data_IF_436711481840
#
_entry.id   IF_436711481840
#
_cell.length_a   1.000
_cell.length_b   1.000
_cell.length_c   1.000
_cell.angle_alpha   90.00
_cell.angle_beta   90.00
_cell.angle_gamma   90.00
#
_symmetry.space_group_name_H-M   'P 1'
#
loop_
_entity.id
_entity.type
_entity.pdbx_description
1 polymer ?
#
# COMPACT_ATOMS: atom_id res chain seq x y z
N UNK A 1 5.66 -24.30 17.16
CA UNK A 1 5.32 -23.39 17.34
C UNK A 1 5.05 -22.94 16.42
N UNK A 2 3.44 -22.04 16.09
CA UNK A 2 3.40 -21.27 14.58
C UNK A 2 4.75 -19.95 14.60
N UNK A 3 4.82 -20.41 13.44
CA UNK A 3 5.64 -19.28 13.10
C UNK A 3 5.14 -17.46 13.31
N UNK A 4 5.32 -16.70 14.37
CA UNK A 4 4.73 -15.50 14.05
C UNK A 4 4.13 -14.73 12.89
N UNK A 5 2.72 -14.36 12.54
CA UNK A 5 2.55 -13.97 11.66
C UNK A 5 3.49 -12.54 11.23
N UNK A 6 3.42 -12.25 9.27
CA UNK A 6 3.78 -11.42 9.26
C UNK A 6 3.55 -9.66 10.20
N UNK A 7 1.99 -9.34 9.89
CA UNK A 7 1.59 -8.79 10.57
C UNK A 7 2.26 -8.40 12.05
N UNK A 8 2.41 -9.48 12.94
CA UNK A 8 2.90 -9.32 14.37
C UNK A 8 4.35 -9.22 14.29
N UNK A 9 5.15 -9.50 13.30
CA UNK A 9 6.62 -8.97 13.01
C UNK A 9 6.29 -8.01 12.59
N UNK A 10 5.71 -7.32 12.18
CA UNK A 10 5.91 -5.78 11.61
C UNK A 10 5.22 -4.86 12.46
N UNK A 11 5.27 -5.54 13.86
CA UNK A 11 3.94 -4.84 15.01
C UNK A 11 3.22 -4.32 15.07
N UNK A 12 1.84 -5.16 14.05
CA UNK A 12 0.78 -5.34 14.19
C UNK A 12 0.03 -4.02 13.42
N UNK A 13 -1.00 -3.47 13.71
CA UNK A 13 -2.21 -2.45 13.61
C UNK A 13 -1.30 -0.91 13.19
N UNK A 14 -0.75 -0.32 14.24
CA UNK A 14 -0.60 0.58 14.83
C UNK A 14 1.09 1.15 14.16
N UNK A 15 1.72 0.19 13.46
CA UNK A 15 2.98 0.44 12.78
C UNK A 15 2.66 0.66 11.16
N UNK A 16 1.26 -1.01 10.66
CA UNK A 16 0.86 -0.26 9.48
C UNK A 16 0.40 1.08 9.10
N UNK A 17 -0.52 1.17 10.15
CA UNK A 17 -1.13 2.35 9.92
C UNK A 17 -0.18 3.92 9.91
N UNK A 18 0.85 3.60 10.81
CA UNK A 18 2.28 4.62 10.55
C UNK A 18 2.70 4.74 9.49
N UNK A 19 3.19 3.52 8.92
CA UNK A 19 3.98 3.37 7.60
C UNK A 19 3.20 3.74 6.15
N UNK A 20 1.32 3.73 6.28
CA UNK A 20 0.66 4.29 5.12
C UNK A 20 0.26 5.66 5.78
N UNK A 21 0.35 5.91 6.88
CA UNK A 21 0.20 7.76 7.12
C UNK A 21 1.73 8.74 6.23
N UNK A 22 2.83 7.79 6.59
CA UNK A 22 3.87 8.17 5.41
C UNK A 22 3.67 7.94 4.23
N UNK A 23 3.37 6.76 3.79
CA UNK A 23 3.45 6.73 2.23
C UNK A 23 2.49 7.71 1.39
N UNK A 24 1.17 7.72 1.98
CA UNK A 24 0.25 8.59 0.95
C UNK A 24 0.06 9.99 0.82
N UNK A 25 1.37 10.60 2.25
CA UNK A 25 1.41 12.34 1.91
C UNK A 25 2.43 11.82 0.67
N UNK A 26 3.59 10.88 0.60
CA UNK A 26 4.31 10.96 -0.37
C UNK A 26 4.24 10.38 -1.81
N UNK A 27 3.08 9.86 -2.13
CA UNK A 27 2.61 9.45 -3.53
C UNK A 27 1.86 11.20 -3.86
N UNK A 28 1.18 11.40 -3.06
CA UNK A 28 0.56 12.50 -3.28
C UNK A 28 1.07 13.67 -3.96
N UNK A 29 2.33 14.10 -3.47
CA UNK A 29 3.55 15.17 -3.26
C UNK A 29 4.27 14.77 -4.61
N UNK A 30 4.35 13.81 -4.97
CA UNK A 30 5.01 12.85 -6.51
C UNK A 30 4.56 13.53 -7.79
N UNK A 31 5.43 14.05 -8.26
CA UNK A 31 5.09 15.14 -9.63
C UNK A 31 4.32 14.29 -11.03
N UNK A 32 4.77 13.08 -10.97
CA UNK A 32 3.86 11.67 -11.80
C UNK A 32 2.43 11.62 -11.01
N UNK A 33 2.55 10.90 -9.51
CA UNK A 33 1.07 10.22 -8.98
C UNK A 33 0.59 11.28 -8.31
N UNK A 34 0.97 12.64 -7.63
CA UNK A 34 0.03 13.08 -7.50
C UNK A 34 -1.30 13.54 -8.33
N UNK A 35 -1.48 13.30 -9.25
CA UNK A 35 -2.35 13.34 -10.12
C UNK A 35 -3.51 12.88 -10.43
N UNK A 36 -3.74 11.75 -9.34
CA UNK A 36 -4.43 10.85 -9.11
C UNK A 36 -5.29 11.02 -7.55
N UNK A 37 -4.87 12.14 -7.13
CA UNK A 37 -5.40 13.11 -6.05
C UNK A 37 -6.07 14.62 -6.15
N UNK A 38 -5.92 15.01 -7.48
CA UNK A 38 -6.02 16.61 -7.68
C UNK A 38 -7.33 16.70 -7.39
N UNK A 39 -8.40 15.74 -7.45
CA UNK A 39 -9.78 15.94 -7.29
C UNK A 39 -10.54 15.18 -6.88
N UNK A 40 -9.57 14.53 -5.06
CA UNK A 40 -10.17 13.79 -4.25
C UNK A 40 -10.49 14.65 -3.36
N UNK A 41 -11.64 14.51 -2.64
CA UNK A 41 -12.27 15.26 -1.56
C UNK A 41 -11.68 14.32 -0.48
N UNK A 42 -11.43 15.33 1.19
CA UNK A 42 -10.47 14.92 2.11
C UNK A 42 -11.08 13.71 2.98
N UNK A 43 -12.47 13.45 2.92
CA UNK A 43 -13.03 12.34 3.23
C UNK A 43 -12.92 11.06 2.55
N UNK A 44 -12.74 11.02 1.15
CA UNK A 44 -12.34 10.21 -0.08
C UNK A 44 -10.77 9.85 0.47
N UNK A 45 -10.11 10.71 0.66
CA UNK A 45 -8.86 9.71 0.61
C UNK A 45 -8.54 9.77 2.34
N UNK A 46 -9.20 9.88 3.25
CA UNK A 46 -9.43 9.34 4.32
C UNK A 46 -10.11 8.01 4.68
N UNK A 47 -10.61 8.00 4.05
CA UNK A 47 -11.11 6.22 3.51
C UNK A 47 -10.07 5.29 2.87
N UNK A 48 -10.09 6.11 1.62
CA UNK A 48 -9.08 5.21 0.90
C UNK A 48 -7.39 5.16 2.09
N UNK A 49 -6.72 6.16 2.65
CA UNK A 49 -6.06 5.24 3.55
C UNK A 49 -6.32 4.53 4.46
N UNK A 50 -7.84 4.29 5.25
CA UNK A 50 -8.42 3.18 5.55
C UNK A 50 -8.32 2.17 5.47
N UNK A 51 -9.13 1.65 4.15
CA UNK A 51 -8.93 0.74 3.26
C UNK A 51 -7.18 0.37 2.95
N UNK A 52 -6.32 1.07 2.34
CA UNK A 52 -5.02 0.62 2.27
C UNK A 52 -4.34 -0.19 3.87
N UNK A 53 -4.69 0.73 5.10
CA UNK A 53 -4.48 -0.13 6.23
C UNK A 53 -4.85 -1.22 6.80
N UNK A 54 -6.07 -1.79 6.35
CA UNK A 54 -7.11 -2.59 6.41
C UNK A 54 -6.92 -3.79 5.30
N UNK A 55 -6.09 -3.79 3.88
CA UNK A 55 -5.72 -4.48 3.57
C UNK A 55 -4.53 -4.44 3.79
N UNK A 56 -3.82 -4.09 4.71
CA UNK A 56 -2.02 -4.22 4.39
C UNK A 56 -2.12 -5.26 5.72
N UNK A 57 -2.87 -5.25 6.69
CA UNK A 57 -3.07 -5.70 7.48
C UNK A 57 -3.94 -7.29 7.66
N UNK A 58 -4.61 -7.34 6.47
CA UNK A 58 -4.91 -8.52 6.29
C UNK A 58 -4.24 -9.40 5.23
N UNK A 59 -3.47 -8.80 4.52
CA UNK A 59 -2.57 -9.65 3.63
C UNK A 59 -1.36 -10.03 4.33
N UNK A 60 -1.25 -8.97 5.42
CA UNK A 60 -0.03 -9.73 6.68
C UNK A 60 -0.50 -10.73 7.64
N UNK A 61 -1.29 -11.14 7.22
CA UNK A 61 -2.31 -12.40 8.42
C UNK A 61 -2.28 -11.83 9.21
N UNK A 62 -2.80 -10.64 9.72
CA UNK A 62 -3.45 -9.75 10.73
C UNK A 62 -5.22 -10.53 11.20
N UNK A 63 -5.51 -9.57 11.79
CA UNK A 63 -6.89 -10.60 12.61
C UNK A 63 -8.13 -9.28 11.48
N UNK A 64 -7.71 -8.39 10.92
CA UNK A 64 -8.77 -7.10 9.60
C UNK A 64 -9.19 -8.49 8.42
N UNK A 65 -10.20 -8.01 8.15
CA UNK A 65 -11.46 -8.43 7.37
C UNK A 65 -11.47 -7.29 6.41
N UNK A 66 -10.68 -7.40 5.07
CA UNK A 66 -10.73 -6.71 3.96
C UNK A 66 -11.88 -6.59 3.40
N UNK A 67 -12.91 -5.20 3.83
CA UNK A 67 -13.96 -4.97 3.87
C UNK A 67 -13.97 -4.19 1.79
N UNK A 68 -12.41 -3.61 1.48
CA UNK A 68 -12.84 -2.75 0.06
C UNK A 68 -13.29 -3.43 -1.11
N UNK A 69 -13.16 -3.14 -2.38
CA UNK A 69 -13.68 -3.55 -3.94
C UNK A 69 -11.72 -4.26 -3.81
N UNK A 70 -12.15 -5.35 -4.90
CA UNK A 70 -10.37 -6.14 -5.57
C UNK A 70 -9.68 -5.05 -6.02
N UNK A 71 -8.67 -5.43 -6.25
CA UNK A 71 -7.58 -4.02 -6.58
C UNK A 71 -7.90 -3.88 -8.36
N UNK A 72 -8.31 -4.62 -9.36
CA UNK A 72 -9.06 -4.43 -10.13
C UNK A 72 -9.79 -4.01 -10.66
N UNK A 73 -11.14 -4.04 -9.61
CA UNK A 73 -12.33 -2.98 -9.69
C UNK A 73 -12.14 -1.49 -8.92
N UNK A 74 -11.18 -1.18 -8.18
CA UNK A 74 -10.50 -0.59 -7.19
C UNK A 74 -9.76 0.39 -8.56
N UNK A 75 -9.17 -0.27 -9.18
CA UNK A 75 -8.32 1.06 -9.82
C UNK A 75 -8.70 1.00 -11.79
N UNK A 76 -9.46 0.65 -11.79
CA UNK A 76 -10.44 0.55 -13.51
C UNK A 76 -11.00 1.76 -14.05
N UNK A 77 -9.73 1.77 -14.81
CA UNK A 77 -9.93 3.03 -15.59
C UNK A 77 -9.35 4.67 -15.08
N UNK A 78 -8.32 4.27 -14.72
CA UNK A 78 -6.81 4.89 -14.24
C UNK A 78 -6.07 5.32 -14.84
N UNK A 79 -5.47 4.17 -15.72
CA UNK A 79 -4.70 4.30 -16.56
C UNK A 79 -3.34 4.38 -16.22
N UNK A 80 -3.58 3.51 -15.23
CA UNK A 80 -2.15 3.32 -14.49
C UNK A 80 -1.28 2.41 -14.92
N UNK A 81 -0.24 3.10 -15.69
CA UNK A 81 0.91 2.74 -16.59
C UNK A 81 1.98 1.71 -15.11
N UNK A 82 2.92 1.44 -16.48
CA UNK A 82 4.09 0.89 -15.36
C UNK A 82 4.71 1.86 -15.12
N UNK A 83 5.69 2.87 -15.48
CA UNK A 83 5.99 4.32 -15.39
C UNK A 83 5.25 4.61 -13.42
N UNK A 84 3.96 4.35 -13.30
CA UNK A 84 3.44 4.90 -12.51
C UNK A 84 3.76 3.85 -11.58
N UNK A 85 3.77 2.77 -11.74
CA UNK A 85 4.29 1.57 -10.83
C UNK A 85 5.34 1.73 -10.17
N UNK A 86 6.02 1.88 -10.74
CA UNK A 86 7.65 2.03 -10.78
C UNK A 86 8.19 3.19 -9.72
N UNK A 87 7.43 4.13 -10.04
CA UNK A 87 7.46 5.25 -9.05
C UNK A 87 6.41 4.92 -7.68
N UNK A 88 5.69 4.54 -7.89
CA UNK A 88 4.93 3.79 -6.80
C UNK A 88 6.04 2.97 -5.64
N UNK A 89 6.71 1.94 -6.52
CA UNK A 89 7.73 0.89 -5.79
C UNK A 89 8.15 1.62 -5.53
N UNK A 90 8.91 3.05 -5.71
CA UNK A 90 10.06 3.45 -4.98
C UNK A 90 9.89 4.43 -4.02
N UNK A 91 8.51 4.95 -3.98
CA UNK A 91 8.11 5.06 -2.32
C UNK A 91 7.80 4.47 -1.60
N UNK A 92 7.36 3.28 -2.06
CA UNK A 92 7.18 2.31 -1.00
C UNK A 92 8.63 1.59 -0.65
N UNK A 93 9.56 1.41 -1.27
CA UNK A 93 10.89 0.80 -0.77
C UNK A 93 11.26 2.11 -0.38
N UNK A 94 11.55 3.36 -0.14
CA UNK A 94 11.82 4.64 0.31
C UNK A 94 11.31 4.49 1.91
N UNK A 95 10.02 4.57 1.87
CA UNK A 95 8.93 4.68 3.38
C UNK A 95 9.83 3.11 4.19
N UNK A 96 9.86 2.14 3.17
CA UNK A 96 10.14 0.73 4.00
C UNK A 96 11.86 1.09 4.69
N UNK A 97 12.00 1.82 4.13
CA UNK A 97 13.97 2.39 4.41
C UNK A 97 13.95 3.00 5.50
N UNK A 98 13.18 4.29 5.67
CA UNK A 98 12.73 5.02 6.24
C UNK A 98 12.20 4.48 8.16
N UNK A 99 11.01 3.36 8.17
CA UNK A 99 10.84 2.98 9.02
C UNK A 99 11.90 1.43 9.72
N UNK A 100 12.86 1.19 8.73
CA UNK A 100 13.89 0.37 9.20
C UNK A 100 13.11 -1.20 9.36
N UNK A 101 12.26 -1.71 8.27
CA UNK A 101 11.70 -2.78 8.32
C UNK A 101 13.00 -3.53 7.96
N UNK A 102 12.49 -5.05 8.75
CA UNK A 102 14.06 -5.84 9.19
C UNK A 102 13.70 -6.53 6.94
N UNK A 103 14.55 -6.83 6.88
CA UNK A 103 15.08 -7.17 5.17
C UNK A 103 13.61 -8.37 4.60
N UNK A 104 13.65 -9.13 5.86
CA UNK A 104 12.72 -10.84 5.52
C UNK A 104 11.66 -10.34 5.37
N UNK A 105 10.75 -8.95 6.55
CA UNK A 105 9.66 -8.75 6.01
C UNK A 105 9.38 -7.61 5.00
N UNK A 106 10.12 -6.70 4.86
CA UNK A 106 10.24 -6.43 3.63
C UNK A 106 10.18 -7.09 1.92
N UNK A 107 10.89 -7.37 1.83
CA UNK A 107 10.83 -8.70 0.89
C UNK A 107 9.05 -9.20 0.92
N UNK A 108 8.58 -10.03 1.83
CA UNK A 108 7.35 -10.39 2.08
C UNK A 108 6.13 -9.40 1.83
N UNK A 109 6.55 -7.89 1.98
CA UNK A 109 5.30 -6.93 1.89
C UNK A 109 5.71 -6.59 0.56
N UNK A 110 6.86 -6.73 -0.36
CA UNK A 110 6.89 -6.35 -1.37
C UNK A 110 6.69 -7.36 -2.50
N UNK A 111 6.80 -8.57 -2.19
CA UNK A 111 6.36 -9.46 -2.69
C UNK A 111 4.42 -9.26 -2.73
N UNK A 112 3.83 -9.62 -1.82
CA UNK A 112 1.83 -9.26 -1.61
C UNK A 112 1.82 -7.74 -2.74
N UNK A 113 2.48 -7.08 -2.41
CA UNK A 113 2.11 -5.80 -3.20
C UNK A 113 2.52 -6.14 -4.61
N UNK A 114 3.66 -6.67 -5.32
CA UNK A 114 3.93 -6.66 -6.46
C UNK A 114 3.04 -7.87 -6.89
N UNK A 115 2.38 -8.63 -6.05
CA UNK A 115 0.97 -9.61 -6.98
C UNK A 115 -0.06 -8.84 -7.28
N UNK A 116 -0.45 -7.66 -7.12
CA UNK A 116 -1.46 -6.82 -7.19
C UNK A 116 -0.98 -6.06 -8.69
N UNK A 117 0.15 -6.34 -9.20
CA UNK A 117 0.37 -5.18 -10.27
C UNK A 117 -0.45 -5.21 -11.53
N UNK A 118 -0.72 -7.11 -11.60
CA UNK A 118 -1.36 -7.18 -12.59
C UNK A 118 -2.63 -6.86 -12.83
N UNK A 119 -3.31 -6.63 -11.79
CA UNK A 119 -4.82 -5.83 -11.49
C UNK A 119 -5.18 -4.78 -11.49
N UNK A 120 -3.74 -3.92 -11.31
CA UNK A 120 -3.60 -2.00 -11.07
C UNK A 120 -3.12 -1.89 -12.63
N UNK A 121 -1.97 -2.27 -13.32
CA UNK A 121 -1.24 -1.47 -14.27
C UNK A 121 -2.14 -1.98 -15.30
N UNK A 122 -2.80 -0.89 -16.61
CA UNK A 122 -3.47 -1.02 -17.41
C UNK A 122 -2.92 -0.84 -18.73
N UNK A 123 -1.50 0.18 -18.95
CA UNK A 123 -1.16 0.58 -20.21
C UNK A 123 0.90 0.60 -20.18
#
# INVERSE_FOLDING_TARGET
MSQKSLYERLGGYDAIAAVVNDLIPRLQGDALLGRFWQHRGEDGVKREKQLLIDFLCSCAGGPMYYTGRDMKTTHKGMQLSDRDWAAFMGHLNAMLDAFRVPQAERDEVVAFIQSTKADIVEV
#
